data_IF_631021353834
#
_entry.id   IF_631021353834
#
_cell.length_a   1.000
_cell.length_b   1.000
_cell.length_c   1.000
_cell.angle_alpha   90.00
_cell.angle_beta   90.00
_cell.angle_gamma   90.00
#
_symmetry.space_group_name_H-M   'P 1'
#
loop_
_entity.id
_entity.type
_entity.pdbx_description
1 polymer ?
#
# COMPACT_ATOMS: atom_id res chain seq x y z
N UNK A 1 -18.75 5.48 -8.10
CA UNK A 1 -20.11 4.27 -8.59
C UNK A 1 -19.91 3.33 -9.72
N UNK A 2 -19.14 3.46 -10.59
CA UNK A 2 -18.72 3.51 -12.35
C UNK A 2 -17.14 2.53 -12.14
N UNK A 3 -16.38 2.88 -11.29
CA UNK A 3 -14.82 2.08 -10.65
C UNK A 3 -14.98 0.97 -10.15
N UNK A 4 -16.24 0.82 -9.27
CA UNK A 4 -16.50 -0.22 -8.45
C UNK A 4 -17.25 -1.45 -9.54
N UNK A 5 -17.64 -1.15 -9.83
CA UNK A 5 -18.25 -2.11 -11.04
C UNK A 5 -17.28 -2.75 -12.11
N UNK A 6 -16.23 -1.83 -12.32
CA UNK A 6 -15.32 -2.35 -13.11
C UNK A 6 -14.18 -3.07 -12.78
N UNK A 7 -13.63 -3.08 -11.47
CA UNK A 7 -13.19 -3.73 -10.66
C UNK A 7 -13.48 -5.50 -10.16
N UNK A 8 -14.82 -5.07 -9.56
CA UNK A 8 -15.62 -6.70 -9.39
C UNK A 8 -15.97 -7.27 -10.40
N UNK A 9 -16.19 -6.70 -12.08
CA UNK A 9 -16.21 -7.47 -13.29
C UNK A 9 -15.08 -7.94 -13.82
N UNK A 10 -14.25 -7.66 -13.29
CA UNK A 10 -12.39 -8.15 -13.95
C UNK A 10 -12.10 -8.98 -13.25
N UNK A 11 -12.80 -8.92 -11.56
CA UNK A 11 -12.44 -10.15 -10.53
C UNK A 11 -12.62 -11.51 -11.50
N UNK A 12 -14.11 -11.60 -11.94
CA UNK A 12 -14.90 -12.66 -12.27
C UNK A 12 -13.97 -13.29 -13.53
N UNK A 13 -13.21 -12.77 -14.41
CA UNK A 13 -12.53 -12.96 -15.28
C UNK A 13 -11.70 -13.88 -15.10
N UNK A 14 -11.39 -14.27 -13.98
CA UNK A 14 -9.89 -14.78 -13.87
C UNK A 14 -10.35 -15.91 -12.85
N UNK A 15 -11.60 -16.97 -13.23
CA UNK A 15 -12.24 -18.53 -13.23
C UNK A 15 -11.49 -19.03 -11.90
N UNK A 16 -11.41 -18.03 -10.62
CA UNK A 16 -11.41 -19.03 -9.04
C UNK A 16 -12.17 -18.37 -8.05
N UNK A 17 -13.21 -17.71 -8.37
CA UNK A 17 -14.30 -16.82 -7.28
C UNK A 17 -15.53 -17.34 -7.44
N UNK A 18 -15.82 -18.31 -6.90
CA UNK A 18 -17.37 -18.50 -6.58
C UNK A 18 -18.00 -17.56 -5.48
N UNK A 19 -18.81 -16.79 -5.18
CA UNK A 19 -19.40 -16.17 -4.20
C UNK A 19 -19.91 -16.81 -3.35
N UNK A 20 -19.83 -18.14 -2.58
CA UNK A 20 -20.18 -18.18 -1.40
C UNK A 20 -21.62 -17.08 -0.66
N UNK A 21 -22.73 -17.00 -0.80
CA UNK A 21 -23.35 -16.23 0.41
C UNK A 21 -22.79 -15.89 1.68
N UNK A 22 -22.15 -15.09 2.22
CA UNK A 22 -22.01 -14.53 3.58
C UNK A 22 -23.20 -13.62 3.93
N UNK A 23 -23.64 -14.29 5.18
CA UNK A 23 -24.23 -13.65 6.34
C UNK A 23 -23.28 -12.34 6.82
N UNK A 24 -24.38 -11.88 6.63
CA UNK A 24 -23.72 -10.38 7.87
C UNK A 24 -22.16 -10.02 9.21
N UNK A 25 -21.75 -10.39 8.81
CA UNK A 25 -20.99 -9.84 10.22
C UNK A 25 -20.14 -8.00 10.25
N UNK A 26 -20.79 -7.42 10.56
CA UNK A 26 -20.57 -6.12 10.40
C UNK A 26 -19.82 -6.16 11.56
N UNK A 27 -18.62 -5.48 10.84
CA UNK A 27 -17.61 -4.98 11.85
C UNK A 27 -17.77 -3.17 11.77
N UNK A 28 -18.73 -2.47 12.53
CA UNK A 28 -18.65 -1.26 12.51
C UNK A 28 -17.74 -0.51 12.12
N UNK A 29 -17.01 -0.61 10.95
CA UNK A 29 -16.15 0.79 10.43
C UNK A 29 -17.24 1.85 10.27
N UNK A 30 -17.18 2.60 11.58
CA UNK A 30 -17.92 3.67 11.67
C UNK A 30 -18.05 4.79 10.66
N UNK A 31 -18.89 5.01 10.03
CA UNK A 31 -18.66 6.19 8.62
C UNK A 31 -18.25 7.25 8.63
N UNK A 32 -17.19 7.76 10.00
CA UNK A 32 -16.24 8.93 10.49
C UNK A 32 -15.38 8.27 9.81
N UNK A 33 -15.02 6.83 10.07
CA UNK A 33 -13.32 6.28 10.04
C UNK A 33 -13.10 6.11 8.49
N UNK A 34 -14.41 5.45 7.55
CA UNK A 34 -14.47 5.62 6.45
C UNK A 34 -14.43 7.03 5.50
N UNK A 35 -14.94 7.80 5.67
CA UNK A 35 -14.90 9.13 5.30
C UNK A 35 -13.69 9.84 5.70
N UNK A 36 -12.73 9.29 6.62
CA UNK A 36 -11.26 9.64 7.60
C UNK A 36 -10.31 9.01 6.36
N UNK A 37 -10.73 7.76 5.91
CA UNK A 37 -9.77 7.26 5.14
C UNK A 37 -9.74 7.36 3.68
N UNK A 38 -11.46 7.71 3.04
CA UNK A 38 -10.91 7.98 1.86
C UNK A 38 -10.50 9.99 2.08
N UNK A 39 -10.93 10.41 2.63
CA UNK A 39 -9.98 11.76 2.52
C UNK A 39 -8.49 11.77 2.66
N UNK A 40 -7.77 10.85 3.52
CA UNK A 40 -6.35 10.78 3.33
C UNK A 40 -6.19 9.91 2.09
N UNK A 41 -6.58 9.16 1.47
CA UNK A 41 -6.29 8.19 0.41
C UNK A 41 -6.32 9.29 -0.92
N UNK A 42 -7.25 9.92 -0.83
CA UNK A 42 -7.23 11.57 -1.30
C UNK A 42 -6.33 12.24 -1.59
N UNK A 43 -5.87 12.65 -0.45
CA UNK A 43 -4.50 13.50 -0.09
C UNK A 43 -3.39 13.08 -0.74
N UNK A 44 -3.32 11.46 -0.11
CA UNK A 44 -1.97 10.95 -0.63
C UNK A 44 -2.12 10.68 -2.13
N UNK A 45 -3.02 10.44 -2.75
CA UNK A 45 -2.50 9.99 -4.22
C UNK A 45 -2.85 11.66 -5.21
N UNK A 46 -2.89 12.63 -4.14
CA UNK A 46 -2.09 13.89 -4.81
C UNK A 46 -1.10 14.59 -5.19
N UNK A 47 -0.01 13.30 -4.44
CA UNK A 47 1.51 13.89 -4.24
C UNK A 47 2.09 13.28 -5.76
N UNK A 48 1.26 12.33 -6.22
CA UNK A 48 1.72 11.73 -7.62
C UNK A 48 2.03 12.75 -8.69
N UNK A 49 3.46 12.53 -8.79
CA UNK A 49 4.39 13.30 -9.87
C UNK A 49 5.63 14.36 -9.26
N UNK A 50 5.27 14.59 -7.97
CA UNK A 50 5.96 15.56 -7.04
C UNK A 50 7.65 14.92 -7.14
N UNK A 51 8.61 15.95 -7.44
CA UNK A 51 9.79 15.50 -7.19
C UNK A 51 10.94 15.54 -5.94
N UNK A 52 10.18 15.81 -4.69
CA UNK A 52 10.34 16.01 -3.27
C UNK A 52 8.84 15.82 -2.21
N UNK A 53 8.90 15.32 -0.92
CA UNK A 53 7.92 15.10 -0.35
C UNK A 53 8.40 16.20 1.12
N UNK A 54 7.31 17.21 1.24
CA UNK A 54 7.72 18.10 2.53
C UNK A 54 7.72 17.14 3.80
N UNK A 55 7.97 17.65 5.28
CA UNK A 55 7.21 16.77 6.44
C UNK A 55 6.02 16.38 6.34
N UNK A 56 5.20 17.17 5.80
CA UNK A 56 3.62 17.38 6.16
C UNK A 56 3.40 15.91 5.07
N UNK A 57 3.54 16.17 4.17
CA UNK A 57 3.56 14.93 3.14
C UNK A 57 3.82 13.49 3.46
N UNK A 58 4.93 13.95 4.47
CA UNK A 58 5.45 12.27 5.42
C UNK A 58 4.70 12.00 5.95
N UNK A 59 3.95 12.77 7.32
CA UNK A 59 3.04 12.94 7.97
C UNK A 59 2.04 12.29 7.48
N UNK A 60 1.33 12.86 6.15
CA UNK A 60 -0.14 12.58 5.55
C UNK A 60 0.03 10.69 5.29
N UNK A 61 1.57 10.59 4.66
CA UNK A 61 1.77 9.38 3.98
C UNK A 61 1.73 8.16 5.44
N UNK A 62 2.31 8.60 6.59
CA UNK A 62 2.25 7.58 7.37
C UNK A 62 0.71 7.51 7.93
N UNK A 63 0.09 8.65 7.82
CA UNK A 63 -0.99 8.61 8.46
C UNK A 63 -1.90 7.99 7.37
N UNK A 64 -1.76 7.69 6.05
CA UNK A 64 -2.72 6.84 5.79
C UNK A 64 -2.53 5.64 5.83
N UNK A 65 -1.20 5.13 6.39
CA UNK A 65 -0.61 3.55 6.04
C UNK A 65 -1.17 3.10 7.34
N UNK A 66 -1.45 4.17 8.28
CA UNK A 66 -1.77 3.61 9.55
C UNK A 66 -3.61 2.99 9.45
N UNK A 67 -3.95 4.02 8.43
CA UNK A 67 -5.25 3.09 8.25
C UNK A 67 -5.46 2.19 7.33
N UNK A 68 -4.17 1.20 6.45
CA UNK A 68 -4.45 0.00 6.17
C UNK A 68 -3.78 -0.98 6.70
N UNK A 69 -3.43 -1.15 7.88
CA UNK A 69 -2.77 -2.04 8.79
C UNK A 69 -2.21 -2.24 9.77
N UNK A 70 -2.32 -2.29 11.03
CA UNK A 70 -1.71 -2.74 12.25
C UNK A 70 -1.37 -0.93 12.64
N UNK A 71 -1.86 -0.64 14.03
CA UNK A 71 -1.68 0.85 14.62
C UNK A 71 -0.16 0.56 15.21
N UNK A 72 0.64 1.48 14.69
CA UNK A 72 2.36 1.41 15.11
C UNK A 72 2.30 2.48 15.53
N UNK A 73 2.86 3.01 16.92
CA UNK A 73 3.57 4.29 16.96
C UNK A 73 4.45 4.84 16.28
N UNK A 74 4.12 4.75 14.91
CA UNK A 74 5.11 5.43 13.67
C UNK A 74 5.23 6.86 13.40
N UNK A 75 3.89 7.58 14.05
CA UNK A 75 3.53 9.22 13.68
C UNK A 75 4.43 9.64 14.28
N UNK A 76 4.66 9.48 15.59
CA UNK A 76 5.93 10.34 16.52
C UNK A 76 7.05 10.75 15.54
N UNK A 77 7.36 9.41 15.20
CA UNK A 77 8.70 9.78 14.20
C UNK A 77 8.81 10.65 13.00
N UNK A 78 7.72 10.72 12.26
CA UNK A 78 7.43 11.45 10.85
C UNK A 78 7.34 12.91 11.55
N UNK A 79 6.08 13.14 12.94
CA UNK A 79 6.51 14.17 13.70
C UNK A 79 7.85 14.92 13.54
N UNK A 80 8.68 14.17 14.60
CA UNK A 80 9.74 14.62 15.17
C UNK A 80 10.82 15.29 13.97
N UNK A 81 10.54 14.46 12.62
CA UNK A 81 11.61 14.49 11.73
C UNK A 81 11.82 16.24 11.29
N UNK A 82 12.87 16.68 11.02
CA UNK A 82 13.00 18.34 10.26
C UNK A 82 12.75 18.36 8.61
N UNK A 83 12.18 19.06 8.38
CA UNK A 83 11.55 19.07 7.04
C UNK A 83 12.31 18.94 5.77
N UNK A 84 13.60 19.69 6.18
CA UNK A 84 14.69 19.77 5.25
C UNK A 84 15.54 17.98 4.78
N UNK A 85 15.36 17.21 5.83
CA UNK A 85 15.52 16.00 6.42
C UNK A 85 14.61 15.13 5.40
N UNK A 86 14.01 15.38 5.37
CA UNK A 86 12.70 14.66 4.54
C UNK A 86 12.89 15.04 3.21
N UNK A 87 12.72 16.53 2.58
CA UNK A 87 12.98 16.68 1.39
C UNK A 87 14.03 16.49 0.78
N UNK A 88 15.32 16.00 1.54
CA UNK A 88 16.47 15.73 0.89
C UNK A 88 16.52 14.29 0.33
N UNK A 89 16.12 13.45 1.66
CA UNK A 89 16.21 11.93 1.05
C UNK A 89 14.44 11.69 0.44
N UNK A 90 13.40 12.02 0.43
CA UNK A 90 12.48 12.20 -0.64
C UNK A 90 13.12 12.28 -2.03
N UNK A 91 13.86 13.31 -2.25
CA UNK A 91 14.12 13.86 -3.39
C UNK A 91 15.16 12.91 -3.98
N UNK A 92 16.29 12.44 -3.08
CA UNK A 92 16.85 11.55 -3.59
C UNK A 92 16.29 10.02 -3.88
N UNK A 93 15.37 9.31 -3.19
CA UNK A 93 14.66 8.84 -3.31
C UNK A 93 13.79 8.31 -5.00
N UNK A 94 13.21 9.70 -5.26
CA UNK A 94 12.28 9.67 -5.80
C UNK A 94 13.01 10.08 -7.32
N UNK A 95 14.61 10.48 -7.37
CA UNK A 95 15.51 11.03 -8.25
C UNK A 95 15.92 9.37 -8.67
N UNK A 96 15.88 8.58 -7.86
CA UNK A 96 16.75 7.11 -8.11
C UNK A 96 15.47 6.11 -8.80
N UNK A 97 14.18 6.44 -8.72
CA UNK A 97 13.17 5.46 -9.54
C UNK A 97 13.71 5.50 -11.06
N UNK A 98 13.63 4.12 -11.63
CA UNK A 98 12.94 3.15 -11.47
C UNK A 98 13.37 1.96 -10.42
N UNK A 99 14.97 2.31 -10.12
CA UNK A 99 15.44 1.37 -9.29
C UNK A 99 14.93 1.86 -7.78
N UNK A 100 13.93 0.64 -7.69
CA UNK A 100 12.89 0.63 -6.14
C UNK A 100 14.07 0.23 -5.08
N UNK A 101 14.74 -0.29 -5.29
CA UNK A 101 16.38 -0.50 -4.09
C UNK A 101 16.79 0.56 -3.53
N UNK A 102 17.67 1.48 -4.61
CA UNK A 102 17.67 2.39 -4.04
C UNK A 102 17.05 3.46 -3.63
N UNK A 103 15.74 3.98 -4.13
CA UNK A 103 15.12 4.23 -3.60
C UNK A 103 14.40 4.21 -2.41
N UNK A 104 14.12 2.71 -2.21
CA UNK A 104 13.97 2.51 -0.16
C UNK A 104 15.01 2.93 0.35
N UNK A 105 16.37 2.36 -0.49
CA UNK A 105 17.37 2.74 0.63
C UNK A 105 17.65 4.50 1.24
N UNK A 106 17.19 5.33 0.41
CA UNK A 106 17.50 6.65 0.35
C UNK A 106 16.31 6.95 1.81
N UNK A 107 15.06 6.40 1.31
CA UNK A 107 14.16 7.06 2.59
C UNK A 107 14.13 6.03 3.84
N UNK A 108 15.22 4.81 4.26
CA UNK A 108 14.92 4.36 5.36
C UNK A 108 16.34 4.87 5.94
N UNK A 109 16.61 5.72 5.44
CA UNK A 109 18.16 6.54 6.28
C UNK A 109 17.58 7.30 6.93
N UNK A 110 15.70 7.58 6.84
CA UNK A 110 15.17 8.62 7.96
C UNK A 110 14.93 7.82 9.46
N UNK A 111 14.86 8.43 10.44
CA UNK A 111 14.45 7.39 11.64
C UNK A 111 13.35 6.91 11.69
N UNK A 112 13.01 5.91 11.86
CA UNK A 112 12.05 5.23 11.71
C UNK A 112 10.89 4.73 10.61
N UNK A 113 11.54 4.91 9.24
CA UNK A 113 11.09 4.59 8.12
C UNK A 113 11.51 3.07 8.03
N UNK A 114 11.19 2.20 8.02
CA UNK A 114 11.35 0.87 7.42
C UNK A 114 10.85 0.74 5.70
N UNK A 115 11.46 -0.03 5.06
CA UNK A 115 11.13 -0.78 3.70
C UNK A 115 9.62 -0.23 3.64
N UNK A 116 8.74 -0.74 4.47
CA UNK A 116 7.00 -0.95 4.39
C UNK A 116 7.00 0.56 4.41
N UNK A 117 7.26 1.61 5.09
CA UNK A 117 6.67 2.91 5.16
C UNK A 117 7.31 3.52 3.87
N UNK A 118 8.70 3.13 3.12
CA UNK A 118 9.43 3.93 2.18
C UNK A 118 8.54 3.26 1.09
N UNK A 119 8.14 2.49 0.68
CA UNK A 119 6.92 2.28 -0.46
C UNK A 119 6.14 2.51 -0.55
N UNK A 120 5.27 3.08 0.85
CA UNK A 120 3.92 3.90 0.42
C UNK A 120 4.19 5.13 0.31
N UNK A 121 5.67 5.89 0.55
CA UNK A 121 5.79 7.38 0.20
C UNK A 121 6.04 7.21 -1.07
N UNK A 122 7.06 6.27 -1.83
CA UNK A 122 7.20 5.94 -3.64
C UNK A 122 6.04 5.64 -3.97
N UNK A 123 5.16 5.05 -4.09
CA UNK A 123 3.91 4.67 -4.37
C UNK A 123 3.09 6.05 -4.24
N UNK A 124 3.15 6.69 -3.32
CA UNK A 124 2.69 8.36 -3.38
C UNK A 124 2.84 9.10 -4.70
N UNK A 125 4.10 8.89 -4.78
CA UNK A 125 4.90 9.68 -6.32
C UNK A 125 4.78 9.67 -7.68
N UNK A 126 4.53 7.88 -6.97
CA UNK A 126 4.73 7.23 -8.84
C UNK A 126 3.91 5.91 -8.63
N UNK A 127 3.41 5.59 -9.71
CA UNK A 127 2.17 4.33 -9.70
C UNK A 127 2.64 3.41 -10.21
N UNK A 128 4.15 2.68 -10.43
CA UNK A 128 4.92 2.11 -11.02
C UNK A 128 5.44 1.44 -9.93
N UNK A 129 5.34 2.00 -8.77
CA UNK A 129 5.94 1.42 -7.24
C UNK A 129 4.81 0.79 -6.26
N UNK A 130 4.63 0.06 -5.81
CA UNK A 130 3.27 -1.07 -5.48
C UNK A 130 3.25 -0.25 -3.50
N UNK A 131 2.26 -0.18 -3.16
CA UNK A 131 2.41 -0.20 -1.05
C UNK A 131 2.90 -1.77 -0.57
N UNK A 132 3.82 -1.81 -0.29
CA UNK A 132 4.29 -3.23 0.47
C UNK A 132 3.32 -3.65 1.90
N UNK A 133 1.74 -4.11 1.42
CA UNK A 133 0.80 -4.27 2.04
C UNK A 133 1.22 -5.76 2.53
N UNK A 134 0.18 -5.95 3.71
CA UNK A 134 0.19 -7.42 4.10
C UNK A 134 -0.31 -8.44 3.34
N UNK A 135 -1.95 -7.56 2.95
CA UNK A 135 -2.69 -8.49 1.72
C UNK A 135 -1.55 -8.61 0.70
N UNK A 136 -0.87 -7.87 0.29
CA UNK A 136 -0.11 -8.32 -1.18
C UNK A 136 0.72 -8.90 -1.24
N UNK A 137 1.97 -8.84 0.09
CA UNK A 137 2.41 -9.82 0.64
C UNK A 137 2.00 -11.65 0.24
N UNK A 138 1.07 -11.81 1.01
CA UNK A 138 0.27 -12.77 1.03
C UNK A 138 -0.68 -13.09 -0.11
N UNK A 139 -1.18 -12.20 -0.68
CA UNK A 139 -2.00 -12.90 -2.00
C UNK A 139 -0.48 -12.91 -3.04
N UNK A 140 0.59 -11.92 -3.10
CA UNK A 140 1.19 -12.24 -4.35
C UNK A 140 2.54 -13.73 -3.62
N UNK A 141 3.35 -13.66 -2.53
CA UNK A 141 4.25 -14.06 -2.50
C UNK A 141 4.00 -15.72 -1.68
N UNK A 142 2.65 -16.03 -1.11
CA UNK A 142 2.28 -16.71 -0.20
C UNK A 142 2.30 -16.86 1.19
N UNK A 143 3.17 -15.45 1.50
CA UNK A 143 3.95 -15.75 2.75
C UNK A 143 2.41 -15.40 3.81
N UNK A 144 2.29 -16.01 4.93
CA UNK A 144 1.59 -16.25 6.02
C UNK A 144 1.46 -14.77 7.40
N UNK A 145 0.88 -14.43 7.81
CA UNK A 145 1.22 -13.40 8.75
C UNK A 145 2.42 -13.52 9.36
N UNK A 146 2.83 -14.51 9.90
CA UNK A 146 4.29 -14.76 11.07
C UNK A 146 5.09 -15.06 10.38
N UNK A 147 5.25 -15.02 9.29
CA UNK A 147 6.95 -15.54 8.27
C UNK A 147 6.90 -13.91 7.15
N UNK A 148 5.86 -12.82 7.49
CA UNK A 148 6.34 -11.52 6.30
C UNK A 148 7.76 -10.96 7.15
N UNK A 149 8.13 -11.16 5.65
CA UNK A 149 9.56 -9.84 5.62
C UNK A 149 9.22 -8.75 5.20
N UNK A 150 9.01 -7.46 5.69
CA UNK A 150 9.37 -6.42 5.32
C UNK A 150 10.53 -5.67 5.07
N UNK A 151 10.95 -6.20 4.38
CA UNK A 151 12.62 -5.94 3.54
C UNK A 151 12.82 -5.71 2.25
N UNK A 152 13.89 -5.53 2.39
CA UNK A 152 13.62 -5.15 0.51
C UNK A 152 14.21 -6.16 -0.79
N UNK A 153 14.17 -7.30 -0.30
CA UNK A 153 13.89 -8.77 -1.48
C UNK A 153 12.45 -8.85 -1.51
N UNK A 154 12.01 -8.94 -0.05
CA UNK A 154 10.15 -8.98 -0.50
C UNK A 154 9.35 -7.84 -1.07
N UNK A 155 10.09 -6.76 -0.78
CA UNK A 155 9.34 -5.84 -1.49
C UNK A 155 10.13 -5.97 -3.61
N UNK A 156 11.04 -6.07 -3.45
CA UNK A 156 11.50 -6.62 -5.21
C UNK A 156 10.53 -8.08 -5.87
N UNK A 157 10.35 -8.60 -4.89
CA UNK A 157 9.48 -9.71 -5.50
C UNK A 157 8.03 -9.13 -5.50
N UNK A 158 7.38 -8.38 -4.30
CA UNK A 158 6.63 -7.78 -4.77
C UNK A 158 6.11 -7.02 -6.22
N UNK A 159 7.18 -6.07 -5.92
CA UNK A 159 7.00 -5.05 -7.82
C UNK A 159 7.24 -5.90 -8.38
N UNK A 160 7.76 -7.05 -8.94
CA UNK A 160 8.57 -8.23 -10.36
C UNK A 160 6.52 -8.34 -10.42
N UNK A 161 5.75 -8.71 -9.76
CA UNK A 161 4.73 -9.63 -9.52
C UNK A 161 3.46 -8.48 -9.59
N UNK A 162 3.61 -7.61 -9.04
CA UNK A 162 2.60 -6.68 -9.63
C UNK A 162 2.71 -6.21 -10.89
N UNK A 163 3.75 -5.41 -10.84
CA UNK A 163 4.26 -5.27 -12.34
C UNK A 163 4.31 -6.13 -13.49
N UNK A 164 4.26 -7.68 -13.50
CA UNK A 164 4.15 -9.16 -14.65
C UNK A 164 2.36 -8.97 -14.33
N UNK A 165 1.48 -8.62 -13.64
CA UNK A 165 0.46 -8.87 -12.75
C UNK A 165 -0.23 -7.64 -14.09
N UNK A 166 0.48 -6.36 -14.09
CA UNK A 166 -0.11 -5.19 -14.56
C UNK A 166 -0.01 -5.47 -15.70
N UNK A 167 0.76 -5.72 -16.02
CA UNK A 167 1.11 -6.24 -17.82
C UNK A 167 -0.23 -6.68 -18.02
N UNK A 168 0.20 -8.20 -18.18
CA UNK A 168 -1.12 -9.02 -18.28
C UNK A 168 -2.20 -8.49 -18.19
N UNK A 169 -2.75 -7.90 -17.60
CA UNK A 169 -4.05 -6.92 -17.39
C UNK A 169 -4.08 -5.61 -18.66
N UNK A 170 -2.73 -5.20 -18.75
CA UNK A 170 -2.84 -3.97 -19.67
C UNK A 170 -3.80 -2.48 -19.56
N UNK A 171 -3.78 -2.00 -20.41
CA UNK A 171 -5.10 -0.73 -20.17
C UNK A 171 -4.09 0.54 -19.17
N UNK A 172 -5.20 0.51 -18.24
CA UNK A 172 -4.83 1.25 -17.47
C UNK A 172 -4.58 0.86 -15.74
N UNK A 173 -3.83 -0.66 -16.00
CA UNK A 173 -3.43 -1.33 -14.72
C UNK A 173 -1.72 -0.99 -14.30
N UNK A 174 -1.50 -0.55 -13.11
CA UNK A 174 -0.25 -0.24 -12.96
C UNK A 174 -0.30 -0.96 -11.68
N UNK A 175 1.36 -1.37 -11.04
CA UNK A 175 1.60 -2.14 -10.11
C UNK A 175 1.13 -1.64 -8.79
N UNK A 176 0.73 -0.33 -8.97
CA UNK A 176 0.12 0.77 -7.11
C UNK A 176 -1.50 -0.02 -7.69
N UNK A 177 -1.73 -0.03 -8.63
CA UNK A 177 -3.82 -0.11 -8.95
C UNK A 177 -3.47 -1.73 -8.75
N UNK A 178 -2.64 -2.72 -9.43
CA UNK A 178 -2.64 -4.44 -8.70
C UNK A 178 -2.53 -4.27 -7.36
N UNK A 179 -2.02 -3.88 -6.38
CA UNK A 179 -2.00 -3.51 -4.94
C UNK A 179 -3.16 -3.30 -4.74
N UNK A 180 -4.11 -1.92 -4.73
CA UNK A 180 -4.81 -1.95 -4.23
C UNK A 180 -6.38 -2.55 -4.70
N UNK A 181 -6.27 -3.09 -5.74
CA UNK A 181 -7.33 -4.26 -6.38
C UNK A 181 -7.12 -5.18 -4.74
N UNK A 182 -5.93 -5.88 -4.78
CA UNK A 182 -5.59 -6.71 -3.71
C UNK A 182 -6.02 -6.75 -2.59
N UNK A 183 -5.55 -5.40 -1.90
CA UNK A 183 -5.85 -4.89 -0.73
C UNK A 183 -7.74 -4.78 -0.59
N UNK A 184 -8.18 -4.11 -1.67
CA UNK A 184 -9.67 -3.70 -1.55
C UNK A 184 -9.95 -5.31 -1.48
N UNK A 185 -9.75 -5.96 -2.37
CA UNK A 185 -10.80 -7.63 -2.14
C UNK A 185 -10.21 -8.23 -0.65
N UNK A 186 -9.13 -8.03 -0.24
CA UNK A 186 -9.01 -8.27 1.03
C UNK A 186 -10.37 -7.62 1.99
N UNK A 187 -10.83 -6.47 1.84
CA UNK A 187 -11.66 -5.97 2.96
C UNK A 187 -13.15 -6.58 2.51
N UNK A 188 -13.47 -7.14 1.15
CA UNK A 188 -14.26 -7.70 1.13
C UNK A 188 -14.74 -9.35 1.70
N UNK A 189 -13.91 -10.06 1.99
CA UNK A 189 -13.56 -11.16 2.52
C UNK A 189 -14.15 -11.24 3.86
N UNK A 190 -15.23 -12.06 4.09
CA UNK A 190 -15.54 -11.99 5.51
C UNK A 190 -14.46 -12.28 6.81
N UNK A 191 -14.43 -12.00 7.73
CA UNK A 191 -13.29 -12.28 8.49
C UNK A 191 -13.71 -13.70 9.05
N UNK A 192 -13.77 -14.69 8.05
CA UNK A 192 -13.59 -16.30 8.32
C UNK A 192 -11.73 -16.78 8.58
N UNK A 193 -11.56 -16.85 9.56
CA UNK A 193 -10.35 -17.87 9.75
C UNK A 193 -9.20 -16.78 10.07
N UNK A 194 -8.92 -15.88 11.20
CA UNK A 194 -8.15 -15.83 11.77
C UNK A 194 -8.02 -16.91 12.79
N UNK A 195 -7.53 -18.09 12.70
CA UNK A 195 -7.01 -19.09 13.59
C UNK A 195 -6.29 -18.48 14.76
N UNK A 196 -6.74 -17.96 16.36
CA UNK A 196 -6.04 -18.09 16.74
C UNK A 196 -5.51 -19.43 17.16
N UNK A 197 -4.22 -19.07 16.57
CA UNK A 197 -3.24 -20.93 17.17
C UNK A 197 -3.25 -20.04 18.82
N UNK A 198 -3.65 -20.74 19.72
CA UNK A 198 -3.43 -21.28 20.94
C UNK A 198 -2.07 -21.95 21.69
#
# INVERSE_FOLDING_TARGET
TFRRAAAAEKCRLTGRYAPRRAAAAEKRVTHRSLCTTQALHKKWTNLQGQSELSKDDLVLVVGYKLTRGKMRPLMRFAEAMHDNEVRKASKAAIAAIPDARKACDALTALTGIGVATASVCLAAVDDRLPVMSDEALEAVLGEPEHSKKYDLDSYQRLLEACSAKAKKLGGLWTPRAVEEALFSASLEQPAAKRKRGD
#
